data_IF_852418023137
#
_entry.id   IF_852418023137
#
_cell.length_a   1.000
_cell.length_b   1.000
_cell.length_c   1.000
_cell.angle_alpha   90.00
_cell.angle_beta   90.00
_cell.angle_gamma   90.00
#
_symmetry.space_group_name_H-M   'P 1'
#
loop_
_entity.id
_entity.type
_entity.pdbx_description
1 polymer ?
#
# COMPACT_ATOMS: atom_id res chain seq x y z
N UNK A 1 -77.49 -11.55 57.08
CA UNK A 1 -75.91 -11.93 57.17
C UNK A 1 -75.32 -11.61 55.94
N UNK A 2 -74.39 -10.59 55.52
CA UNK A 2 -74.09 -9.83 54.74
C UNK A 2 -72.33 -10.82 54.76
N UNK A 3 -71.63 -11.64 54.07
CA UNK A 3 -70.61 -12.05 54.35
C UNK A 3 -69.78 -11.16 53.08
N UNK A 4 -69.00 -10.11 53.57
CA UNK A 4 -67.75 -9.17 52.47
C UNK A 4 -66.74 -10.23 52.44
N UNK A 5 -66.00 -10.40 51.14
CA UNK A 5 -64.89 -11.04 50.91
C UNK A 5 -64.27 -9.81 50.45
N UNK A 6 -62.90 -10.30 51.07
CA UNK A 6 -62.07 -9.22 51.03
C UNK A 6 -61.02 -10.33 49.92
N UNK A 7 -60.79 -9.53 48.74
CA UNK A 7 -59.89 -9.80 47.33
C UNK A 7 -58.42 -9.23 47.79
N UNK A 8 -57.33 -9.48 47.89
CA UNK A 8 -55.84 -9.37 48.20
C UNK A 8 -55.64 -9.00 46.81
N UNK A 9 -55.25 -7.92 46.46
CA UNK A 9 -54.43 -7.65 45.64
C UNK A 9 -52.84 -7.65 45.66
N UNK A 10 -52.67 -8.68 45.32
CA UNK A 10 -50.79 -9.08 45.49
C UNK A 10 -50.13 -8.08 44.17
N UNK A 11 -49.89 -6.95 44.41
CA UNK A 11 -48.96 -6.63 43.22
C UNK A 11 -47.39 -7.40 43.17
N UNK A 12 -47.36 -8.11 42.06
CA UNK A 12 -45.69 -8.36 41.79
C UNK A 12 -45.71 -7.28 41.08
N UNK A 13 -44.22 -6.99 41.67
CA UNK A 13 -43.07 -6.17 41.04
C UNK A 13 -42.09 -6.99 40.15
N UNK A 14 -42.51 -7.09 38.87
CA UNK A 14 -41.69 -7.55 37.72
C UNK A 14 -40.91 -6.61 37.59
N UNK A 15 -39.38 -7.01 37.98
CA UNK A 15 -38.24 -6.49 37.79
C UNK A 15 -37.36 -6.66 36.66
N UNK A 16 -38.03 -5.91 35.58
CA UNK A 16 -37.23 -6.06 34.13
C UNK A 16 -36.42 -5.48 34.49
N UNK A 17 -35.08 -6.02 34.16
CA UNK A 17 -33.74 -6.39 34.48
C UNK A 17 -33.66 -6.05 32.99
N UNK A 18 -33.18 -4.39 32.74
CA UNK A 18 -32.45 -3.56 31.15
C UNK A 18 -31.65 -4.25 31.48
N UNK A 19 -31.60 -5.81 30.60
CA UNK A 19 -29.88 -5.86 29.90
C UNK A 19 -29.86 -4.58 29.59
N UNK A 20 -28.67 -4.22 29.20
CA UNK A 20 -28.03 -3.04 28.35
C UNK A 20 -27.60 -3.69 27.62
N UNK A 21 -27.97 -4.35 26.11
CA UNK A 21 -27.12 -5.30 25.47
C UNK A 21 -25.65 -3.85 25.63
N UNK A 22 -24.72 -4.05 25.50
CA UNK A 22 -23.61 -3.36 25.23
C UNK A 22 -23.26 -2.89 23.34
N UNK A 23 -23.49 -2.25 22.89
CA UNK A 23 -23.36 -2.25 21.46
C UNK A 23 -22.01 -2.07 21.22
N UNK A 24 -21.60 -3.96 20.07
CA UNK A 24 -21.13 -3.84 20.18
C UNK A 24 -20.22 -2.94 19.09
N UNK A 25 -19.10 -2.75 19.77
CA UNK A 25 -18.06 -2.09 18.86
C UNK A 25 -17.52 -2.19 17.91
N UNK A 26 -17.84 -1.09 17.18
CA UNK A 26 -17.52 -1.39 15.37
C UNK A 26 -16.20 -0.52 15.26
N UNK A 27 -15.55 -0.88 14.08
CA UNK A 27 -14.27 -0.39 13.56
C UNK A 27 -14.69 -0.71 11.89
N UNK A 28 -14.40 0.56 11.42
CA UNK A 28 -14.68 0.67 9.88
C UNK A 28 -13.51 0.49 9.44
N UNK A 29 -12.92 -0.37 8.54
CA UNK A 29 -11.88 -0.07 7.84
C UNK A 29 -12.39 0.39 6.60
N UNK A 30 -11.31 1.20 5.61
CA UNK A 30 -11.50 1.36 4.13
C UNK A 30 -10.08 1.08 3.25
N UNK A 31 -9.69 0.10 2.83
CA UNK A 31 -8.32 -0.10 2.21
C UNK A 31 -8.65 -0.92 1.29
N UNK A 32 -7.55 -0.91 0.09
CA UNK A 32 -7.34 -1.97 -0.85
C UNK A 32 -8.06 -3.40 -1.00
N UNK A 33 -8.39 -3.79 -2.63
CA UNK A 33 -8.62 -4.84 -2.44
C UNK A 33 -7.16 -6.19 -1.63
N UNK A 34 -7.45 -7.25 -1.54
CA UNK A 34 -6.75 -8.12 -0.69
C UNK A 34 -6.00 -7.89 -0.39
N UNK A 35 -5.84 -6.53 0.78
CA UNK A 35 -4.75 -6.20 1.67
C UNK A 35 -4.39 -6.36 2.89
N UNK A 36 -5.37 -7.25 3.69
CA UNK A 36 -5.42 -7.36 5.18
C UNK A 36 -5.71 -8.98 5.27
N UNK A 37 -4.99 -9.40 6.32
CA UNK A 37 -4.89 -10.98 6.31
C UNK A 37 -6.50 -11.18 7.55
N UNK A 38 -7.40 -11.76 6.72
CA UNK A 38 -8.63 -12.24 7.74
C UNK A 38 -8.26 -12.95 8.76
N UNK A 39 -7.45 -13.91 9.14
CA UNK A 39 -6.87 -13.89 10.53
C UNK A 39 -6.12 -12.79 11.59
N UNK A 40 -5.61 -12.09 10.84
CA UNK A 40 -5.06 -10.98 11.88
C UNK A 40 -6.50 -10.02 11.77
N UNK A 41 -7.37 -9.71 11.45
CA UNK A 41 -8.96 -9.09 11.67
C UNK A 41 -9.53 -9.90 13.03
N UNK A 42 -9.83 -11.03 11.99
CA UNK A 42 -10.73 -12.14 13.63
C UNK A 42 -9.85 -12.54 14.88
N UNK A 43 -8.50 -12.28 15.04
CA UNK A 43 -7.26 -11.32 16.15
C UNK A 43 -7.64 -10.56 16.45
N UNK A 44 -7.71 -9.59 16.11
CA UNK A 44 -8.21 -7.92 17.07
C UNK A 44 -9.66 -7.97 17.31
N UNK A 45 -10.66 -8.92 16.48
CA UNK A 45 -11.93 -8.68 16.70
C UNK A 45 -12.42 -9.55 18.92
N UNK A 46 -11.36 -10.68 18.19
CA UNK A 46 -11.70 -11.21 19.61
C UNK A 46 -10.35 -11.02 20.88
N UNK A 47 -9.96 -9.74 20.38
CA UNK A 47 -8.86 -9.57 21.11
C UNK A 47 -9.63 -8.08 21.76
N UNK A 48 -10.31 -7.25 21.59
CA UNK A 48 -11.09 -6.12 21.58
C UNK A 48 -12.27 -6.39 21.84
N UNK A 49 -13.42 -7.68 21.43
CA UNK A 49 -14.83 -7.31 21.20
C UNK A 49 -15.42 -6.65 20.59
N UNK A 50 -14.42 -6.11 19.56
CA UNK A 50 -15.09 -5.30 18.37
C UNK A 50 -15.17 -6.07 17.03
N UNK A 51 -16.10 -5.80 16.59
CA UNK A 51 -16.59 -5.82 15.00
C UNK A 51 -15.35 -5.33 13.88
N UNK A 52 -14.51 -5.54 13.20
CA UNK A 52 -14.14 -4.92 11.46
C UNK A 52 -15.08 -5.42 10.66
N UNK A 53 -15.51 -3.85 9.89
CA UNK A 53 -15.93 -3.75 8.59
C UNK A 53 -15.09 -3.32 7.75
N UNK A 54 -15.23 -4.00 6.93
CA UNK A 54 -14.00 -3.73 6.02
C UNK A 54 -14.87 -2.88 4.61
N UNK A 55 -14.40 -2.35 3.67
CA UNK A 55 -14.80 -1.34 2.79
C UNK A 55 -13.73 -1.20 1.80
N UNK A 56 -14.12 -1.43 0.63
CA UNK A 56 -12.56 -1.61 -0.14
C UNK A 56 -12.78 -0.02 -1.51
N UNK A 57 -11.65 -0.25 -2.41
CA UNK A 57 -11.11 0.96 -2.88
C UNK A 57 -10.23 0.32 -3.63
N UNK A 58 -10.39 1.04 -5.18
CA UNK A 58 -9.25 0.35 -5.79
C UNK A 58 -8.54 1.30 -6.87
N UNK A 59 -8.67 2.80 -5.82
CA UNK A 59 -7.76 3.74 -6.62
C UNK A 59 -7.52 5.04 -5.10
N UNK A 60 -6.87 5.54 -4.84
CA UNK A 60 -6.43 6.68 -4.09
C UNK A 60 -7.80 7.61 -4.31
N UNK A 61 -7.84 7.99 -5.78
CA UNK A 61 -9.10 9.21 -6.26
C UNK A 61 -10.21 8.67 -5.60
N UNK A 62 -10.45 7.40 -6.05
CA UNK A 62 -12.03 6.75 -5.19
C UNK A 62 -12.32 7.06 -3.72
N UNK A 63 -10.80 7.02 -2.90
CA UNK A 63 -10.58 7.15 -1.85
C UNK A 63 -11.03 8.26 -1.27
N UNK A 64 -10.08 9.11 -1.85
CA UNK A 64 -9.99 10.62 -1.84
C UNK A 64 -11.50 11.42 -1.72
N UNK A 65 -12.11 11.14 -3.31
CA UNK A 65 -13.76 11.79 -3.64
C UNK A 65 -14.59 11.01 -2.24
N UNK A 66 -14.63 9.84 -1.69
CA UNK A 66 -15.58 9.02 -0.74
C UNK A 66 -15.55 10.10 0.53
N UNK A 67 -13.83 10.62 0.48
CA UNK A 67 -13.50 11.23 1.96
C UNK A 67 -14.17 12.25 1.87
N UNK A 68 -14.06 13.15 0.70
CA UNK A 68 -14.46 14.46 0.56
C UNK A 68 -15.70 14.82 0.68
N UNK A 69 -16.90 13.61 0.35
CA UNK A 69 -18.37 13.75 0.41
C UNK A 69 -18.70 13.05 1.67
N UNK A 70 -18.30 13.39 2.97
CA UNK A 70 -18.76 12.70 4.15
C UNK A 70 -18.48 11.51 4.82
N UNK A 71 -17.33 10.95 4.19
CA UNK A 71 -16.78 9.36 4.20
C UNK A 71 -15.78 9.69 5.81
N UNK A 72 -15.46 11.05 6.15
CA UNK A 72 -14.60 11.23 7.18
C UNK A 72 -15.10 10.83 8.57
N UNK A 73 -16.46 10.98 8.14
CA UNK A 73 -17.46 10.05 9.71
C UNK A 73 -18.12 8.71 8.57
N UNK A 74 -17.45 7.72 7.79
CA UNK A 74 -18.17 6.58 7.59
C UNK A 74 -16.75 6.03 8.08
N UNK A 75 -15.92 6.29 8.11
CA UNK A 75 -14.41 4.96 8.85
C UNK A 75 -13.60 5.79 9.86
N UNK A 76 -12.95 5.00 10.15
CA UNK A 76 -12.23 4.69 11.57
C UNK A 76 -10.91 4.74 11.18
N UNK A 77 -10.37 4.15 10.15
CA UNK A 77 -9.07 3.73 10.15
C UNK A 77 -9.26 3.51 7.95
N UNK A 78 -8.64 4.59 7.61
CA UNK A 78 -7.96 4.56 5.80
C UNK A 78 -6.57 4.33 5.76
N UNK A 79 -6.57 3.32 4.52
CA UNK A 79 -5.08 2.95 3.78
C UNK A 79 -4.87 3.53 2.73
N UNK A 80 -4.16 4.70 2.43
CA UNK A 80 -3.73 5.26 1.27
C UNK A 80 -2.02 5.30 1.23
N UNK A 81 -2.05 5.26 -0.07
CA UNK A 81 -0.48 5.54 -0.45
C UNK A 81 -0.04 7.15 0.13
N UNK A 82 1.77 7.02 0.07
CA UNK A 82 2.09 8.03 0.99
C UNK A 82 1.85 8.88 0.39
N UNK A 83 1.86 9.68 -1.74
CA UNK A 83 1.93 10.79 -2.04
C UNK A 83 0.34 11.71 -2.13
N UNK A 84 -0.59 11.08 -1.04
CA UNK A 84 -1.87 11.63 -1.01
C UNK A 84 -2.34 12.07 0.08
N UNK A 85 -1.42 11.48 0.93
CA UNK A 85 -1.26 12.10 2.50
C UNK A 85 -1.26 13.61 3.15
N UNK A 86 -0.11 14.35 1.77
CA UNK A 86 0.02 15.62 2.11
C UNK A 86 -1.08 16.35 1.55
N UNK A 87 -2.04 15.79 0.04
CA UNK A 87 -3.01 16.35 0.10
C UNK A 87 -4.31 16.10 0.96
N UNK A 88 -4.49 15.10 1.78
CA UNK A 88 -5.61 14.89 2.58
C UNK A 88 -5.30 15.89 3.65
N UNK A 89 -4.33 15.81 4.27
CA UNK A 89 -3.46 16.70 5.50
C UNK A 89 -4.09 18.47 5.32
N UNK A 90 -3.55 18.45 4.09
CA UNK A 90 -4.07 19.94 3.49
C UNK A 90 -5.77 20.56 3.03
N UNK A 91 -6.48 19.17 3.35
CA UNK A 91 -7.62 19.25 2.86
C UNK A 91 -9.14 18.92 4.02
N UNK A 92 -7.87 18.91 5.71
CA UNK A 92 -8.11 18.56 6.90
C UNK A 92 -8.86 17.05 6.63
N UNK A 93 -8.34 16.22 5.72
CA UNK A 93 -9.66 15.08 6.27
C UNK A 93 -8.92 14.10 7.00
N UNK A 94 -7.67 14.14 7.84
CA UNK A 94 -7.14 13.41 8.93
C UNK A 94 -6.76 14.27 10.64
N UNK A 95 -7.35 13.27 11.23
CA UNK A 95 -7.16 13.52 12.32
C UNK A 95 -5.34 13.80 12.95
N UNK A 96 -4.65 14.30 13.47
CA UNK A 96 -3.35 14.22 13.78
C UNK A 96 -3.46 12.86 15.08
N UNK A 97 -2.65 11.69 14.54
CA UNK A 97 -2.10 10.53 15.51
C UNK A 97 -2.07 10.69 17.06
N UNK A 98 -2.39 10.29 17.89
CA UNK A 98 -1.85 10.23 19.98
C UNK A 98 -0.91 8.96 19.40
N UNK A 99 0.52 9.59 19.34
CA UNK A 99 1.17 8.66 19.55
C UNK A 99 1.56 8.19 20.66
N UNK A 100 0.92 8.82 21.89
CA UNK A 100 1.27 7.49 23.23
C UNK A 100 0.16 6.58 23.15
N UNK A 101 -0.82 6.75 22.09
CA UNK A 101 -1.67 5.33 22.23
C UNK A 101 -0.91 3.91 20.86
N UNK A 102 0.69 4.55 20.39
CA UNK A 102 1.03 3.77 19.45
C UNK A 102 2.42 3.10 20.05
N UNK A 103 2.05 2.64 21.15
CA UNK A 103 3.71 2.39 21.53
C UNK A 103 4.39 0.95 20.64
N UNK A 104 3.60 0.86 19.51
CA UNK A 104 4.43 -0.20 19.01
C UNK A 104 4.84 0.63 17.44
N UNK A 105 4.72 1.77 17.41
CA UNK A 105 5.81 2.53 16.42
C UNK A 105 6.60 2.66 16.09
N UNK A 106 7.45 2.03 17.79
CA UNK A 106 9.19 2.01 17.58
C UNK A 106 9.35 0.62 16.92
N UNK A 107 8.62 -0.52 16.35
CA UNK A 107 8.94 -1.38 15.45
C UNK A 107 9.17 -1.26 14.20
N UNK A 108 8.69 0.38 13.78
CA UNK A 108 8.87 0.31 12.53
C UNK A 108 10.36 0.61 12.18
N UNK A 109 11.24 0.13 10.87
CA UNK A 109 12.38 0.41 10.50
C UNK A 109 12.30 2.20 10.38
N UNK A 110 14.04 2.54 10.66
CA UNK A 110 14.24 3.86 10.43
C UNK A 110 13.39 4.44 8.98
N UNK A 111 13.98 3.99 8.65
CA UNK A 111 13.68 4.77 6.62
C UNK A 111 12.36 4.77 6.84
N UNK A 112 11.41 4.09 7.69
CA UNK A 112 10.16 4.35 7.40
C UNK A 112 9.21 5.26 9.25
N UNK A 113 10.37 5.35 9.88
CA UNK A 113 9.78 6.61 11.01
C UNK A 113 10.56 8.14 9.89
N UNK A 114 9.88 9.07 10.57
CA UNK A 114 9.69 10.02 9.55
C UNK A 114 9.65 10.72 8.26
N UNK A 115 8.84 9.80 7.62
CA UNK A 115 8.63 10.25 6.44
C UNK A 115 8.43 11.35 6.01
N UNK A 116 9.25 11.66 4.79
CA UNK A 116 9.29 13.13 4.21
C UNK A 116 7.86 13.62 3.91
N UNK A 117 7.02 12.66 3.45
CA UNK A 117 5.60 13.27 3.04
C UNK A 117 4.93 13.11 4.49
N UNK A 118 5.06 13.01 5.91
CA UNK A 118 4.44 13.10 7.12
C UNK A 118 5.53 13.30 8.07
N UNK A 119 6.24 14.25 8.30
CA UNK A 119 7.25 14.66 9.11
C UNK A 119 6.82 13.94 10.56
N UNK A 120 7.05 13.42 11.52
CA UNK A 120 7.50 13.13 12.61
C UNK A 120 5.91 12.16 12.86
N UNK A 121 5.79 11.35 12.05
CA UNK A 121 4.13 10.69 11.46
C UNK A 121 2.99 10.93 12.57
N UNK A 122 2.97 11.99 12.19
CA UNK A 122 1.92 13.17 13.12
C UNK A 122 0.77 12.47 12.14
N UNK A 123 0.47 11.72 11.10
CA UNK A 123 -0.89 12.04 11.00
C UNK A 123 -1.00 10.22 9.88
N UNK A 124 -0.08 9.98 9.88
CA UNK A 124 0.33 8.42 9.09
C UNK A 124 1.05 7.51 9.70
N UNK A 125 0.85 6.42 9.56
CA UNK A 125 1.99 5.00 10.14
C UNK A 125 1.85 3.90 8.75
N UNK A 126 3.15 3.75 8.32
CA UNK A 126 3.45 2.90 7.18
C UNK A 126 3.17 1.68 7.87
N UNK A 127 2.10 1.23 7.00
CA UNK A 127 1.48 -0.44 6.66
C UNK A 127 2.28 -1.48 6.36
N UNK A 128 2.16 -1.28 4.39
CA UNK A 128 2.76 -1.99 3.66
C UNK A 128 3.50 -1.80 2.73
N UNK A 129 4.75 -2.17 2.02
CA UNK A 129 5.09 -1.55 0.78
C UNK A 129 5.60 -2.32 0.06
N UNK A 130 5.52 -1.40 -1.33
CA UNK A 130 6.43 -2.46 -3.05
C UNK A 130 7.06 -1.66 -3.00
N UNK A 131 7.86 -1.84 -4.86
CA UNK A 131 9.70 -1.51 -5.03
C UNK A 131 9.03 -2.14 -6.31
N UNK A 132 9.14 -0.72 -7.49
CA UNK A 132 8.74 -0.64 -8.97
C UNK A 132 10.43 -1.16 -8.90
N UNK A 133 10.63 -2.54 -10.02
CA UNK A 133 11.56 -3.01 -10.38
C UNK A 133 10.99 -3.82 -11.71
N UNK A 134 12.16 -4.86 -12.22
CA UNK A 134 12.34 -5.83 -12.96
C UNK A 134 11.95 -7.47 -12.88
N UNK A 135 10.69 -7.83 -12.90
CA UNK A 135 10.50 -9.11 -13.07
C UNK A 135 11.16 -9.82 -14.10
N UNK A 136 11.88 -10.36 -14.33
CA UNK A 136 12.39 -11.28 -15.18
C UNK A 136 12.59 -12.93 -15.06
N UNK A 137 12.80 -13.71 -16.76
CA UNK A 137 13.36 -15.19 -16.90
C UNK A 137 14.72 -15.46 -16.54
N UNK A 138 15.03 -15.81 -15.70
CA UNK A 138 16.40 -16.17 -15.63
C UNK A 138 16.91 -17.32 -16.51
N UNK A 139 16.05 -18.53 -16.81
CA UNK A 139 16.64 -19.05 -17.81
C UNK A 139 16.53 -18.42 -19.67
N UNK A 140 15.64 -17.13 -19.53
CA UNK A 140 16.56 -16.11 -21.04
C UNK A 140 17.11 -14.93 -20.87
N UNK A 141 17.82 -15.04 -19.68
CA UNK A 141 18.63 -13.67 -19.43
C UNK A 141 19.35 -13.70 -18.17
N UNK A 142 20.38 -13.99 -18.39
CA UNK A 142 21.34 -14.72 -17.17
C UNK A 142 22.47 -13.63 -17.05
N UNK A 143 22.47 -13.26 -15.71
CA UNK A 143 23.01 -12.26 -14.82
C UNK A 143 22.99 -11.04 -15.73
N UNK A 144 21.70 -10.33 -15.67
CA UNK A 144 21.31 -9.31 -15.98
C UNK A 144 22.24 -8.32 -15.52
N UNK A 145 22.02 -6.97 -16.08
CA UNK A 145 22.72 -5.65 -15.48
C UNK A 145 21.52 -5.29 -14.71
N UNK A 146 21.72 -4.86 -13.43
CA UNK A 146 20.41 -3.69 -12.94
C UNK A 146 20.48 -2.92 -13.36
N UNK A 147 19.83 -2.94 -14.34
CA UNK A 147 19.49 -1.49 -15.01
C UNK A 147 18.05 -1.43 -15.82
N UNK A 148 17.56 0.04 -15.56
CA UNK A 148 16.35 0.28 -16.72
C UNK A 148 16.65 0.05 -17.88
N UNK A 149 18.33 0.55 -18.37
CA UNK A 149 19.01 0.45 -19.43
C UNK A 149 18.16 -0.97 -20.80
N UNK A 150 17.69 -1.82 -19.53
CA UNK A 150 17.36 -3.15 -20.19
C UNK A 150 16.22 -2.92 -21.04
N UNK A 151 14.93 -1.96 -20.89
CA UNK A 151 14.11 -1.43 -21.21
C UNK A 151 14.33 -0.08 -22.18
N UNK A 152 15.06 0.80 -21.98
CA UNK A 152 15.70 2.14 -23.11
C UNK A 152 16.58 2.09 -23.61
N UNK A 153 17.15 0.77 -23.58
CA UNK A 153 18.44 0.78 -24.42
C UNK A 153 18.10 -0.63 -25.48
N UNK A 154 17.64 0.02 -26.68
CA UNK A 154 17.38 -1.04 -27.39
C UNK A 154 18.44 -1.89 -27.79
N UNK A 155 20.04 -1.69 -27.61
CA UNK A 155 21.23 -2.61 -27.66
C UNK A 155 21.26 -3.30 -26.69
N UNK A 156 20.22 -3.11 -25.33
CA UNK A 156 20.53 -3.89 -23.90
C UNK A 156 19.53 -4.64 -23.89
N UNK A 157 18.93 -5.05 -24.76
CA UNK A 157 17.18 -5.50 -24.65
C UNK A 157 17.29 -6.63 -24.79
N UNK A 158 16.90 -7.50 -23.61
CA UNK A 158 17.53 -9.30 -24.30
C UNK A 158 16.22 -10.08 -25.00
N UNK A 159 14.81 -9.22 -25.39
CA UNK A 159 13.60 -9.61 -25.45
C UNK A 159 12.31 -9.39 -25.48
N UNK A 160 11.02 -9.61 -25.73
CA UNK A 160 10.33 -9.62 -25.75
C UNK A 160 9.78 -8.43 -23.85
N UNK A 161 9.51 -7.67 -23.92
CA UNK A 161 8.88 -7.19 -22.33
C UNK A 161 7.50 -6.21 -22.65
N UNK A 162 7.18 -6.19 -21.30
CA UNK A 162 6.11 -5.95 -20.91
C UNK A 162 6.04 -4.06 -20.40
N UNK A 163 5.58 -3.37 -19.89
CA UNK A 163 5.44 -2.10 -19.78
C UNK A 163 4.51 -1.57 -18.33
N UNK A 164 4.85 -1.26 -17.37
CA UNK A 164 3.75 -1.31 -16.42
C UNK A 164 3.12 0.35 -16.58
N UNK A 165 1.45 -0.29 -16.47
CA UNK A 165 0.34 0.67 -16.63
C UNK A 165 0.25 1.62 -15.20
N UNK A 166 1.02 2.61 -15.33
CA UNK A 166 1.14 3.36 -14.30
C UNK A 166 1.72 4.75 -14.51
N UNK A 167 1.34 5.87 -14.69
CA UNK A 167 1.75 6.80 -14.90
C UNK A 167 3.02 7.29 -14.15
N UNK A 168 2.87 7.26 -12.73
CA UNK A 168 3.84 7.67 -11.90
C UNK A 168 4.69 7.07 -12.32
N UNK A 169 4.72 5.65 -11.40
CA UNK A 169 6.02 4.58 -12.15
C UNK A 169 6.68 4.64 -13.17
N UNK A 170 6.12 4.81 -14.49
CA UNK A 170 6.57 4.96 -15.37
C UNK A 170 7.66 6.26 -16.21
N UNK A 171 6.81 7.36 -15.37
CA UNK A 171 7.23 8.51 -15.89
C UNK A 171 8.50 9.11 -14.89
N UNK A 172 8.51 8.45 -13.23
CA UNK A 172 9.46 8.63 -12.47
C UNK A 172 10.74 7.76 -13.11
N UNK A 173 10.34 6.25 -13.53
CA UNK A 173 11.90 5.63 -13.89
C UNK A 173 12.44 6.05 -14.55
N UNK A 174 11.67 6.56 -15.79
CA UNK A 174 12.22 7.27 -17.03
C UNK A 174 13.20 8.33 -16.90
N UNK A 175 12.61 8.79 -15.94
CA UNK A 175 13.44 10.17 -15.17
C UNK A 175 14.96 9.61 -14.34
N UNK A 176 14.61 8.51 -13.37
CA UNK A 176 15.68 7.75 -13.01
C UNK A 176 16.91 7.39 -14.07
N UNK A 177 16.33 6.90 -15.11
CA UNK A 177 17.20 6.40 -16.11
C UNK A 177 18.38 7.49 -16.74
N UNK A 178 17.38 8.77 -17.15
CA UNK A 178 17.88 9.85 -17.52
C UNK A 178 19.13 10.75 -16.39
N UNK A 179 18.78 10.73 -15.42
CA UNK A 179 19.28 11.12 -14.19
C UNK A 179 18.94 12.14 -13.71
N UNK A 180 17.70 12.31 -13.93
CA UNK A 180 16.70 13.31 -13.55
C UNK A 180 16.31 13.06 -11.78
N UNK A 181 15.66 13.74 -10.99
CA UNK A 181 14.99 13.67 -9.64
C UNK A 181 13.57 12.92 -10.19
N UNK A 182 13.29 11.47 -9.44
CA UNK A 182 11.96 11.33 -9.50
C UNK A 182 10.70 11.80 -9.98
N UNK A 183 10.53 12.52 -9.01
CA UNK A 183 9.59 13.55 -9.23
C UNK A 183 9.52 14.95 -9.81
N UNK A 184 10.37 14.89 -11.12
CA UNK A 184 10.91 16.06 -11.70
C UNK A 184 9.32 16.73 -12.26
N UNK A 185 8.98 18.00 -12.57
CA UNK A 185 7.65 17.99 -13.53
C UNK A 185 8.56 19.39 -14.48
N UNK A 186 9.68 19.51 -14.57
CA UNK A 186 9.87 20.44 -15.52
C UNK A 186 9.54 19.98 -16.47
N UNK A 187 9.35 20.76 -17.65
CA UNK A 187 8.84 20.71 -18.98
C UNK A 187 10.01 20.13 -19.94
N UNK A 188 10.93 20.32 -19.68
CA UNK A 188 12.19 19.86 -20.58
C UNK A 188 12.76 18.36 -20.01
N UNK A 189 12.43 18.11 -18.29
CA UNK A 189 12.47 16.75 -17.96
C UNK A 189 11.25 15.48 -18.55
N UNK A 190 10.05 16.09 -18.37
CA UNK A 190 8.63 15.83 -18.73
C UNK A 190 8.99 14.79 -20.33
N UNK A 191 9.64 16.16 -20.85
CA UNK A 191 9.40 15.86 -22.38
C UNK A 191 10.51 14.66 -22.59
N UNK A 192 12.01 14.77 -22.03
CA UNK A 192 12.80 13.84 -22.59
C UNK A 192 12.18 12.52 -22.01
N UNK A 193 11.51 12.09 -20.70
CA UNK A 193 10.79 11.33 -20.19
C UNK A 193 9.82 11.10 -21.35
N UNK A 194 9.05 11.41 -21.86
CA UNK A 194 8.02 11.08 -23.25
C UNK A 194 8.75 10.70 -23.75
N UNK A 195 9.47 11.24 -25.02
CA UNK A 195 10.28 10.86 -25.92
C UNK A 195 11.49 9.23 -25.54
N UNK A 196 11.69 9.14 -24.40
CA UNK A 196 12.30 7.97 -24.15
C UNK A 196 11.11 6.94 -24.58
N UNK A 197 9.87 7.02 -23.20
CA UNK A 197 8.93 5.92 -23.56
C UNK A 197 8.09 5.84 -24.36
N UNK A 198 8.16 6.85 -25.50
CA UNK A 198 7.45 6.51 -26.81
C UNK A 198 8.73 5.72 -27.39
N UNK A 199 9.72 5.64 -27.37
CA UNK A 199 10.81 4.99 -28.11
C UNK A 199 10.89 2.99 -27.22
N UNK A 200 10.71 3.43 -26.34
CA UNK A 200 10.41 1.96 -25.45
C UNK A 200 9.31 1.48 -26.09
N UNK A 201 8.15 2.13 -25.96
CA UNK A 201 6.69 1.55 -25.96
C UNK A 201 6.69 1.08 -27.37
N UNK A 202 7.37 1.64 -28.16
CA UNK A 202 7.42 0.79 -30.28
C UNK A 202 7.86 -0.08 -29.97
N UNK A 203 8.82 -0.91 -28.86
CA UNK A 203 9.67 -2.17 -29.01
C UNK A 203 8.56 -3.00 -27.90
N UNK A 204 7.68 -2.52 -26.90
CA UNK A 204 7.40 -3.43 -26.04
C UNK A 204 6.03 -3.71 -26.24
N UNK A 205 5.17 -5.14 -25.75
CA UNK A 205 4.24 -6.15 -26.49
C UNK A 205 2.88 -5.59 -25.75
N UNK A 206 3.00 -4.75 -24.42
CA UNK A 206 1.76 -3.95 -24.16
C UNK A 206 2.23 -3.06 -23.07
N UNK A 207 1.31 -2.22 -22.64
CA UNK A 207 1.39 -1.65 -21.33
C UNK A 207 0.31 -2.49 -20.38
N UNK A 208 0.94 -2.82 -18.84
CA UNK A 208 -0.41 -3.93 -18.15
C UNK A 208 -0.12 -3.76 -16.71
N UNK A 209 -1.24 -3.64 -16.26
CA UNK A 209 -1.23 -3.76 -14.68
C UNK A 209 0.31 -4.71 -14.15
N UNK A 210 0.60 -4.62 -12.80
CA UNK A 210 1.66 -5.07 -12.40
C UNK A 210 1.18 -7.05 -12.78
N UNK A 211 0.21 -7.50 -12.05
CA UNK A 211 0.02 -8.82 -11.49
C UNK A 211 0.05 -8.81 -13.14
N UNK A 212 -0.72 -8.71 -14.34
CA UNK A 212 -0.66 -9.14 -15.57
C UNK A 212 0.68 -9.13 -16.47
N UNK A 213 1.69 -8.04 -15.99
CA UNK A 213 3.03 -8.34 -16.32
C UNK A 213 4.10 -9.08 -15.82
N UNK A 214 3.73 -9.28 -14.76
CA UNK A 214 4.63 -10.39 -13.68
C UNK A 214 3.79 -11.98 -14.80
N UNK A 215 2.39 -12.22 -15.00
CA UNK A 215 1.87 -13.32 -15.51
C UNK A 215 2.13 -13.84 -17.18
N UNK A 216 2.61 -12.87 -17.46
CA UNK A 216 3.17 -12.59 -19.15
C UNK A 216 4.37 -13.32 -19.01
N UNK A 217 5.66 -12.81 -17.82
CA UNK A 217 6.86 -13.55 -18.12
C UNK A 217 6.61 -15.09 -17.24
N UNK A 218 5.85 -15.26 -16.39
CA UNK A 218 5.63 -16.21 -16.02
C UNK A 218 4.99 -17.38 -17.01
N UNK A 219 4.06 -16.91 -17.68
CA UNK A 219 3.91 -17.54 -18.60
C UNK A 219 4.44 -18.04 -20.17
N UNK A 220 5.67 -17.12 -20.00
CA UNK A 220 7.03 -17.06 -21.18
C UNK A 220 6.43 -16.08 -22.64
N UNK A 221 5.84 -15.42 -22.29
CA UNK A 221 4.65 -14.65 -23.56
C UNK A 221 5.83 -13.25 -23.64
N UNK A 222 6.19 -12.77 -22.42
CA UNK A 222 7.93 -11.80 -22.14
C UNK A 222 8.89 -12.26 -21.33
N UNK A 223 9.79 -11.60 -21.86
CA UNK A 223 11.40 -12.15 -20.55
C UNK A 223 11.19 -11.49 -19.66
N UNK A 224 10.73 -10.06 -19.60
CA UNK A 224 10.92 -9.55 -18.70
C UNK A 224 9.75 -8.56 -18.60
N UNK A 225 9.26 -7.89 -17.56
CA UNK A 225 8.21 -7.30 -17.57
C UNK A 225 8.69 -5.76 -15.95
N UNK A 226 8.62 -4.64 -16.26
CA UNK A 226 8.24 -4.10 -15.15
C UNK A 226 7.21 -4.02 -14.61
N UNK A 227 6.99 -4.56 -13.04
CA UNK A 227 6.51 -4.59 -12.23
C UNK A 227 6.64 -4.57 -10.90
N UNK A 228 5.39 -4.54 -9.84
CA UNK A 228 5.88 -4.53 -8.15
C UNK A 228 6.94 -5.85 -7.67
N UNK A 229 7.28 -5.87 -6.71
CA UNK A 229 8.26 -7.01 -6.33
C UNK A 229 7.44 -7.73 -5.54
N UNK A 230 6.19 -7.63 -5.15
CA UNK A 230 5.03 -8.19 -4.51
C UNK A 230 4.93 -9.51 -5.32
N UNK A 231 4.58 -9.11 -6.76
CA UNK A 231 4.25 -10.05 -8.14
C UNK A 231 4.96 -10.56 -8.29
N UNK A 232 6.27 -10.44 -8.53
CA UNK A 232 7.21 -10.83 -8.48
C UNK A 232 7.49 -12.02 -7.90
N UNK A 233 7.48 -12.00 -6.61
CA UNK A 233 7.47 -13.18 -5.38
C UNK A 233 6.55 -14.38 -5.50
N UNK A 234 5.10 -13.57 -5.73
CA UNK A 234 4.02 -14.22 -6.01
C UNK A 234 4.66 -15.73 -7.26
N UNK A 235 4.96 -14.89 -8.40
CA UNK A 235 5.06 -15.82 -9.69
C UNK A 235 6.77 -16.39 -9.04
N UNK A 236 7.20 -16.25 -8.44
CA UNK A 236 9.03 -16.71 -8.09
C UNK A 236 7.87 -17.87 -7.35
N UNK A 237 7.07 -18.07 -6.56
CA UNK A 237 6.54 -19.29 -5.79
C UNK A 237 6.34 -20.34 -6.99
N UNK A 238 5.48 -20.20 -7.64
CA UNK A 238 4.85 -20.96 -8.89
C UNK A 238 6.04 -21.34 -9.77
N UNK A 239 7.01 -20.52 -10.27
CA UNK A 239 8.28 -20.90 -11.04
C UNK A 239 9.66 -20.31 -10.68
N UNK A 240 10.75 -20.96 -10.05
CA UNK A 240 11.92 -20.63 -9.42
C UNK A 240 12.47 -19.87 -10.36
N UNK A 241 12.66 -19.82 -12.20
CA UNK A 241 13.27 -19.29 -12.79
C UNK A 241 12.70 -17.58 -13.35
N UNK A 242 11.52 -17.67 -12.31
CA UNK A 242 11.75 -15.73 -12.37
C UNK A 242 12.47 -15.18 -11.53
N UNK A 243 12.90 -14.02 -11.51
CA UNK A 243 13.92 -13.46 -10.56
C UNK A 243 13.33 -11.96 -10.54
N UNK A 244 13.49 -10.92 -9.92
CA UNK A 244 13.28 -9.71 -9.71
C UNK A 244 14.79 -9.05 -9.64
N UNK A 245 14.71 -8.09 -10.03
CA UNK A 245 15.89 -6.65 -9.23
C UNK A 245 15.63 -5.28 -9.59
N UNK A 246 16.03 -4.55 -9.26
CA UNK A 246 15.90 -3.17 -8.31
C UNK A 246 16.94 -2.24 -9.25
N UNK A 247 16.57 -1.44 -10.42
CA UNK A 247 17.62 -0.83 -10.82
C UNK A 247 18.47 0.20 -10.49
N UNK A 248 19.68 0.01 -10.56
CA UNK A 248 20.83 0.89 -10.13
C UNK A 248 20.54 2.10 -9.97
N UNK A 249 20.50 2.77 -11.07
CA UNK A 249 19.47 4.27 -10.85
C UNK A 249 18.78 4.59 -10.12
N UNK A 250 17.59 3.77 -9.01
CA UNK A 250 17.27 3.66 -8.20
C UNK A 250 15.70 3.74 -9.08
N UNK A 251 14.79 3.80 -8.00
CA UNK A 251 13.21 2.97 -8.53
C UNK A 251 12.55 4.19 -7.11
N UNK A 252 10.95 3.80 -7.92
CA UNK A 252 10.01 4.03 -6.65
C UNK A 252 9.78 2.58 -5.71
N UNK A 253 9.55 3.37 -4.16
CA UNK A 253 8.91 2.56 -3.32
C UNK A 253 7.78 3.04 -2.95
N UNK A 254 6.62 2.86 -2.98
CA UNK A 254 5.61 2.81 -2.66
C UNK A 254 5.21 2.37 -1.02
N UNK A 255 4.96 3.05 -0.29
CA UNK A 255 4.26 3.00 1.34
C UNK A 255 3.01 3.25 1.32
N UNK A 256 1.90 2.33 1.73
CA UNK A 256 1.12 2.45 2.38
C UNK A 256 0.86 2.48 3.42
N UNK A 257 0.02 3.57 4.22
CA UNK A 257 -0.12 3.81 5.44
C UNK A 257 -1.79 3.79 5.87
N UNK A 258 -1.51 3.21 6.85
CA UNK A 258 -2.60 3.67 8.21
C UNK A 258 -3.54 5.32 8.69
N UNK A 259 -4.02 5.29 8.62
CA UNK A 259 -4.38 6.87 9.20
C UNK A 259 -5.67 6.75 9.50
N UNK A 260 -5.83 8.09 10.39
CA UNK A 260 -7.47 8.44 10.96
C UNK A 260 -7.98 9.55 10.57
N UNK A 261 -9.22 9.19 9.83
CA UNK A 261 -10.35 10.37 9.14
C UNK A 261 -10.56 11.33 10.43
N UNK A 262 -10.45 12.66 9.53
CA UNK A 262 -10.96 13.61 10.87
C UNK A 262 -11.93 13.48 11.86
N UNK A 263 -13.00 13.33 11.43
CA UNK A 263 -14.74 12.85 12.35
C UNK A 263 -14.89 11.30 12.58
N UNK A 264 -13.30 10.49 12.67
CA UNK A 264 -13.70 9.15 12.59
C UNK A 264 -14.44 9.62 14.19
N UNK A 265 -16.25 8.57 13.77
CA UNK A 265 -16.62 7.99 15.03
C UNK A 265 -15.55 7.25 16.14
N UNK A 266 -15.09 6.27 16.24
CA UNK A 266 -13.68 5.74 16.73
C UNK A 266 -12.58 5.31 16.87
N UNK A 267 -12.53 6.95 17.33
CA UNK A 267 -10.97 7.08 17.04
C UNK A 267 -9.98 6.09 18.27
N UNK A 268 -10.33 6.18 19.15
CA UNK A 268 -9.89 5.92 20.19
C UNK A 268 -9.63 4.19 19.87
N UNK A 269 -10.64 3.14 19.29
CA UNK A 269 -10.42 1.89 18.67
C UNK A 269 -9.69 1.79 17.31
N UNK A 270 -9.53 3.12 16.67
CA UNK A 270 -8.74 3.16 15.27
C UNK A 270 -7.36 3.32 16.29
N UNK A 271 -7.28 3.91 16.87
CA UNK A 271 -5.86 3.62 17.31
C UNK A 271 -5.02 2.43 17.60
N UNK A 272 -5.78 1.86 18.61
CA UNK A 272 -5.73 0.38 19.08
C UNK A 272 -5.91 -0.76 17.82
N UNK A 273 -6.33 -0.81 16.90
CA UNK A 273 -5.95 -1.09 15.71
C UNK A 273 -4.94 -0.82 15.12
N UNK A 274 -4.19 0.46 14.78
CA UNK A 274 -3.36 0.92 14.14
C UNK A 274 -2.11 0.06 15.27
N UNK A 275 -2.13 0.18 16.94
CA UNK A 275 -1.18 -0.34 17.56
C UNK A 275 -0.90 -1.93 17.48
N UNK A 276 -2.68 -2.63 17.01
CA UNK A 276 -2.31 -4.23 16.81
C UNK A 276 -1.62 -4.43 15.57
N UNK A 277 -1.77 -3.23 14.96
CA UNK A 277 -1.22 -3.72 13.29
C UNK A 277 0.19 -3.49 13.15
N UNK A 278 0.83 -2.56 14.07
CA UNK A 278 2.19 -2.45 14.42
C UNK A 278 2.84 -3.54 15.69
N UNK A 279 1.70 -4.30 15.69
CA UNK A 279 2.54 -5.34 16.68
C UNK A 279 3.35 -6.58 15.86
N UNK A 280 4.88 -6.87 16.17
CA UNK A 280 5.74 -7.47 15.67
C UNK A 280 5.35 -8.85 15.25
N UNK A 281 4.12 -9.64 15.41
CA UNK A 281 3.37 -11.01 15.17
C UNK A 281 2.58 -10.22 13.95
N UNK A 282 1.78 -9.69 14.35
CA UNK A 282 0.78 -9.44 13.45
C UNK A 282 0.99 -8.39 12.44
N UNK A 283 2.19 -7.91 12.11
CA UNK A 283 2.72 -7.09 11.06
C UNK A 283 3.10 -8.53 9.97
N UNK A 284 4.07 -9.10 10.91
CA UNK A 284 4.42 -10.35 9.93
C UNK A 284 3.24 -11.59 9.56
N UNK A 285 2.08 -11.61 10.23
CA UNK A 285 0.88 -12.43 9.83
C UNK A 285 0.70 -11.59 8.71
N UNK A 286 0.28 -10.74 8.54
CA UNK A 286 -0.75 -9.63 7.95
C UNK A 286 0.42 -9.80 6.22
N UNK A 287 1.66 -9.42 6.41
CA UNK A 287 2.57 -9.30 5.10
C UNK A 287 2.77 -10.81 4.62
N UNK A 288 2.87 -11.66 5.25
CA UNK A 288 2.34 -13.13 4.80
C UNK A 288 1.44 -13.35 4.32
N UNK A 289 0.12 -13.61 4.82
CA UNK A 289 -1.02 -13.47 4.36
C UNK A 289 -1.41 -12.78 2.98
N UNK A 290 -1.04 -11.96 2.91
CA UNK A 290 -1.36 -10.73 1.25
C UNK A 290 -0.19 -10.94 0.71
N UNK A 291 1.11 -11.40 1.00
CA UNK A 291 2.43 -11.74 0.47
C UNK A 291 3.22 -10.41 0.05
N UNK A 292 2.95 -9.28 0.95
CA UNK A 292 3.62 -7.88 0.73
C UNK A 292 4.80 -8.20 1.79
N UNK A 293 5.68 -6.90 1.55
CA UNK A 293 6.39 -6.28 2.10
C UNK A 293 6.56 -5.24 3.34
N UNK A 294 7.06 -5.73 4.64
CA UNK A 294 6.04 -4.91 5.49
C UNK A 294 7.36 -3.84 5.85
N UNK A 295 6.83 -2.57 6.51
CA UNK A 295 7.93 -1.76 6.99
C UNK A 295 8.07 -2.54 8.60
N UNK A 296 7.72 -2.73 9.03
CA UNK A 296 8.05 -3.41 10.62
C UNK A 296 8.94 -4.10 11.18
N UNK A 297 10.15 -3.66 11.12
CA UNK A 297 11.54 -3.79 11.32
C UNK A 297 11.71 -5.05 12.55
N UNK A 298 10.55 -4.91 13.30
CA UNK A 298 10.74 -6.07 14.42
C UNK A 298 9.74 -7.57 14.11
N UNK A 299 8.55 -7.12 12.54
CA UNK A 299 8.50 -8.38 12.60
C UNK A 299 9.05 -9.61 11.52
N UNK A 300 10.07 -9.05 11.14
CA UNK A 300 11.26 -9.60 10.36
C UNK A 300 11.56 -10.99 11.03
N UNK A 301 12.09 -10.87 12.74
CA UNK A 301 11.91 -12.34 13.68
C UNK A 301 11.05 -12.97 13.15
N UNK A 302 9.63 -13.20 12.79
CA UNK A 302 8.37 -13.82 13.05
C UNK A 302 8.28 -14.21 11.53
N UNK A 303 9.12 -13.65 10.16
CA UNK A 303 9.03 -13.74 8.93
C UNK A 303 9.78 -15.35 8.92
N UNK A 304 9.78 -16.18 7.94
CA UNK A 304 10.31 -17.83 7.61
C UNK A 304 11.63 -16.94 6.44
N UNK A 305 12.43 -17.79 6.88
CA UNK A 305 14.00 -17.20 7.02
C UNK A 305 13.94 -16.92 5.10
N UNK A 306 13.61 -17.85 4.32
CA UNK A 306 13.37 -17.61 3.10
C UNK A 306 12.80 -16.55 2.78
N UNK A 307 11.70 -15.49 3.64
CA UNK A 307 11.16 -14.53 3.31
C UNK A 307 12.12 -13.46 4.03
N UNK A 308 12.68 -13.25 5.06
CA UNK A 308 13.39 -11.71 5.61
C UNK A 308 14.30 -12.11 5.11
N UNK A 309 15.33 -12.86 4.49
CA UNK A 309 16.43 -12.86 4.04
C UNK A 309 16.45 -12.27 2.01
N UNK A 310 15.30 -12.64 1.83
CA UNK A 310 15.24 -12.54 0.36
C UNK A 310 15.12 -10.80 -0.03
N UNK A 311 15.97 -10.55 -0.63
CA UNK A 311 16.48 -9.28 -0.93
C UNK A 311 15.29 -8.54 -2.23
N UNK A 312 15.10 -9.43 -3.21
CA UNK A 312 13.49 -8.56 -3.46
C UNK A 312 12.47 -8.33 -2.41
N UNK A 313 12.06 -8.94 -1.44
CA UNK A 313 11.00 -8.19 -0.57
C UNK A 313 11.59 -7.19 0.57
N UNK A 314 12.94 -7.66 0.91
CA UNK A 314 13.99 -6.60 2.11
C UNK A 314 15.01 -6.43 1.29
N UNK A 315 15.45 -5.45 0.50
CA UNK A 315 16.49 -5.09 0.06
C UNK A 315 17.47 -4.54 1.43
N UNK A 316 18.59 -4.12 0.54
CA UNK A 316 19.44 -3.67 1.58
C UNK A 316 18.90 -2.32 1.92
N UNK A 317 19.99 -1.80 3.12
CA UNK A 317 20.00 -0.29 3.60
C UNK A 317 20.24 0.90 2.25
N UNK A 318 21.31 0.02 1.71
CA UNK A 318 21.83 0.54 0.60
C UNK A 318 21.61 1.15 -0.66
N UNK A 319 20.42 -0.10 -0.72
CA UNK A 319 19.43 -0.38 -2.22
C UNK A 319 18.01 0.67 -1.79
N UNK A 320 17.91 0.91 -0.73
CA UNK A 320 16.50 1.87 0.12
C UNK A 320 16.72 2.78 0.20
N UNK A 321 17.80 3.45 -0.14
CA UNK A 321 18.90 4.78 -0.04
C UNK A 321 18.51 5.23 -1.39
N UNK A 322 18.30 4.52 -2.62
CA UNK A 322 18.21 4.92 -3.90
C UNK A 322 16.56 5.05 -4.22
N UNK A 323 15.91 4.28 -3.87
CA UNK A 323 14.05 4.14 -3.74
C UNK A 323 13.84 5.56 -3.22
N UNK A 324 13.03 6.26 -4.17
CA UNK A 324 11.53 7.37 -4.22
C UNK A 324 10.56 7.17 -3.75
N UNK A 325 10.06 8.07 -3.15
CA UNK A 325 8.58 7.98 -3.04
C UNK A 325 7.77 8.62 -4.09
N UNK A 326 6.64 8.46 -4.59
CA UNK A 326 5.98 9.40 -4.99
C UNK A 326 5.54 10.30 -4.14
N UNK A 327 5.76 11.84 -4.88
CA UNK A 327 5.39 13.10 -3.99
C UNK A 327 4.16 13.71 -4.89
N UNK A 328 2.93 14.53 -3.69
CA UNK A 328 2.17 15.37 -4.36
C UNK A 328 2.97 16.49 -5.19
N UNK A 329 2.70 16.33 -6.22
CA UNK A 329 3.27 17.39 -7.28
C UNK A 329 2.21 18.55 -7.32
N UNK A 330 0.95 18.74 -6.84
CA UNK A 330 0.55 19.84 -6.61
C UNK A 330 0.15 20.33 -8.07
N UNK A 331 0.09 21.14 -8.79
CA UNK A 331 -0.83 21.99 -10.37
C UNK A 331 0.57 20.86 -11.02
N UNK A 332 1.31 20.31 -10.90
CA UNK A 332 2.21 19.60 -11.43
C UNK A 332 1.71 17.99 -12.20
N UNK A 333 0.81 18.10 -11.37
CA UNK A 333 0.07 16.70 -11.70
C UNK A 333 -0.32 16.84 -12.93
N UNK A 334 -1.34 18.07 -13.46
CA UNK A 334 -1.96 17.71 -14.76
C UNK A 334 -0.59 18.03 -16.10
N UNK A 335 0.71 18.26 -15.84
CA UNK A 335 2.05 17.66 -16.73
C UNK A 335 2.15 16.67 -16.69
N UNK A 336 2.16 16.09 -15.76
CA UNK A 336 2.34 14.33 -16.12
C UNK A 336 0.84 13.72 -16.06
N UNK A 337 -0.07 13.99 -16.27
CA UNK A 337 -1.49 13.17 -16.91
C UNK A 337 -1.20 13.51 -18.05
N UNK A 338 -1.07 15.15 -18.48
CA UNK A 338 -1.08 14.86 -20.36
C UNK A 338 0.35 14.47 -20.69
N UNK A 339 1.12 14.25 -19.95
CA UNK A 339 2.26 13.69 -20.73
C UNK A 339 2.40 12.20 -21.03
N UNK A 340 1.47 11.79 -19.77
CA UNK A 340 1.09 10.00 -19.81
C UNK A 340 -0.27 9.63 -21.14
N UNK A 341 -1.02 10.50 -20.83
CA UNK A 341 -2.37 10.76 -21.96
C UNK A 341 -1.76 10.27 -23.63
N UNK A 342 -0.33 11.30 -23.44
CA UNK A 342 0.34 11.75 -25.17
C UNK A 342 0.94 9.96 -25.29
N UNK A 343 2.03 9.89 -24.03
CA UNK A 343 2.19 8.41 -24.41
C UNK A 343 1.25 7.40 -24.70
N UNK A 344 0.13 7.03 -24.13
CA UNK A 344 -1.15 6.10 -24.09
C UNK A 344 -2.01 6.33 -25.45
N UNK A 345 -1.71 7.04 -26.14
CA UNK A 345 -2.21 8.07 -27.63
C UNK A 345 -1.91 7.47 -28.99
N UNK A 346 -0.43 7.47 -28.43
CA UNK A 346 0.28 7.23 -29.65
C UNK A 346 1.13 5.82 -29.56
#
# INVERSE_FOLDING_TARGET
VKTRVLIGLALGLSAFGLIAGAQQKRLNLFIWSEYIDVAVVKSFEKATGARVVTTLYESNEDMLAKLQSGGTRQYDVVVPSSYIIPVMVKQNLLRPLDQSKLPNLKNLGKTFLNPVFDPGNRYSVGYLFSITGVTYRKDRIRNPEASWALFFDKTRQPGPFVMLDDSRSMIGIAMKYLGKPYNSVKTEDLKAAVDLLLEAKARALAFTGSPEGANRVLSKQAVMAITYNTEAVKAATEDPQIGFLIPKEGSEIALDNMVIPAQSPSADLAHSFINFMLDAKNAAQNATGVSASTPNQAARAFLAKAVRENPTIYPSDAVLKTLEYAQDLGSGQRLLDAAWTKIKAR
#
